data_IF_176096133404
#
_entry.id   IF_176096133404
#
_cell.length_a   1.000
_cell.length_b   1.000
_cell.length_c   1.000
_cell.angle_alpha   90.00
_cell.angle_beta   90.00
_cell.angle_gamma   90.00
#
_symmetry.space_group_name_H-M   'P 1'
#
loop_
_entity.id
_entity.type
_entity.pdbx_description
1 polymer ?
#
# COMPACT_ATOMS: atom_id res chain seq x y z
N UNK A 1 5.97 -5.68 9.39
CA UNK A 1 6.25 -5.64 7.49
C UNK A 1 7.23 -4.54 7.09
N UNK A 2 7.49 -4.88 6.48
CA UNK A 2 8.88 -4.16 5.45
C UNK A 2 8.79 -4.37 4.41
N UNK A 3 9.54 -3.28 3.81
CA UNK A 3 9.34 -3.30 2.20
C UNK A 3 11.55 -3.07 2.10
N UNK A 4 11.67 -3.60 1.34
CA UNK A 4 12.99 -3.46 0.85
C UNK A 4 13.12 -2.95 -0.62
N UNK A 5 14.57 -1.68 -0.94
CA UNK A 5 14.97 -1.64 -2.53
C UNK A 5 16.26 -1.56 -2.29
N UNK A 6 16.94 -2.81 -1.94
CA UNK A 6 18.44 -2.89 -1.77
C UNK A 6 18.49 -2.84 -0.15
N UNK A 7 17.79 -2.25 0.15
CA UNK A 7 17.71 -1.63 2.26
C UNK A 7 16.12 -1.58 2.13
N UNK A 8 16.30 -1.70 3.62
CA UNK A 8 14.83 -1.45 4.43
C UNK A 8 14.18 0.17 3.89
N UNK A 9 13.26 0.21 2.69
CA UNK A 9 12.58 1.93 2.14
C UNK A 9 11.22 1.97 3.74
N UNK A 10 10.96 1.09 3.96
CA UNK A 10 9.28 1.47 4.55
C UNK A 10 9.43 0.15 5.43
N UNK A 11 9.07 0.57 7.09
CA UNK A 11 8.52 -0.19 7.85
C UNK A 11 7.37 0.41 8.40
N UNK A 12 6.30 -0.58 8.31
CA UNK A 12 5.51 -0.86 9.14
C UNK A 12 5.83 -2.06 10.42
N UNK A 13 4.83 -1.29 11.88
CA UNK A 13 4.78 -2.08 13.14
C UNK A 13 3.02 -2.41 13.00
N UNK A 14 2.66 -3.09 13.51
CA UNK A 14 1.66 -3.24 13.72
C UNK A 14 1.13 -4.03 15.59
N UNK A 15 0.17 -3.74 16.08
CA UNK A 15 0.12 -4.08 17.44
C UNK A 15 -1.26 -5.78 16.95
N UNK A 16 -0.81 -7.01 16.49
CA UNK A 16 -1.42 -7.85 16.42
C UNK A 16 -1.84 -9.01 17.39
N UNK A 17 -1.91 -8.10 18.72
CA UNK A 17 -2.32 -9.25 19.72
C UNK A 17 -3.82 -9.09 19.17
N UNK A 18 -4.05 -10.53 19.64
CA UNK A 18 -5.69 -10.50 19.54
C UNK A 18 -6.12 -10.32 17.99
N UNK A 19 -5.36 -10.06 17.21
CA UNK A 19 -5.86 -10.16 15.61
C UNK A 19 -6.60 -11.62 14.94
N UNK A 20 -7.08 -11.39 14.15
CA UNK A 20 -7.12 -12.70 13.05
C UNK A 20 -5.92 -12.50 12.08
N UNK A 21 -5.77 -13.43 11.32
CA UNK A 21 -5.51 -13.46 10.34
C UNK A 21 -5.07 -12.54 9.31
N UNK A 22 -5.76 -11.70 8.99
CA UNK A 22 -6.07 -10.31 8.19
C UNK A 22 -6.36 -9.24 8.28
N UNK A 23 -7.19 -8.72 10.01
CA UNK A 23 -7.11 -7.96 9.98
C UNK A 23 -6.33 -6.80 11.00
N UNK A 24 -4.82 -7.60 11.28
CA UNK A 24 -3.93 -7.54 11.69
C UNK A 24 -3.39 -5.96 11.11
N UNK A 25 -3.35 -6.08 10.03
CA UNK A 25 -3.18 -4.79 8.94
C UNK A 25 -4.27 -4.04 8.73
N UNK A 26 -4.40 -3.60 9.79
CA UNK A 26 -5.31 -2.25 10.14
C UNK A 26 -4.59 -1.13 10.35
N UNK A 27 -5.66 -0.07 10.35
CA UNK A 27 -4.83 1.38 10.72
C UNK A 27 -5.14 1.44 11.91
N UNK A 28 -6.08 0.87 12.60
CA UNK A 28 -6.28 1.29 14.06
C UNK A 28 -5.43 0.33 15.17
N UNK A 29 -4.73 -0.89 14.57
CA UNK A 29 -3.21 -1.56 14.84
C UNK A 29 -2.03 -0.94 14.65
N UNK A 30 -2.00 0.12 13.51
CA UNK A 30 -0.32 1.06 13.12
C UNK A 30 -0.28 1.40 14.54
N UNK A 31 1.27 0.91 14.87
CA UNK A 31 1.89 1.05 15.64
C UNK A 31 3.18 2.54 15.08
N UNK A 32 3.42 2.16 14.38
CA UNK A 32 4.55 2.84 13.61
C UNK A 32 4.48 3.27 12.07
N UNK A 33 4.84 3.88 11.52
CA UNK A 33 4.56 4.26 9.91
C UNK A 33 5.78 5.56 9.55
N UNK A 34 6.41 5.34 8.16
CA UNK A 34 7.27 6.41 7.81
C UNK A 34 6.31 7.29 7.53
N UNK A 35 5.38 7.39 6.86
CA UNK A 35 4.04 8.39 6.63
C UNK A 35 3.58 8.83 7.69
N UNK A 36 3.90 10.11 8.11
CA UNK A 36 3.44 11.02 9.05
C UNK A 36 1.64 11.55 8.93
N UNK A 37 1.20 11.16 7.72
CA UNK A 37 -0.15 11.77 7.36
C UNK A 37 -1.19 10.63 7.25
N UNK A 38 -0.91 9.55 7.84
CA UNK A 38 -1.33 8.28 7.77
C UNK A 38 -2.87 8.62 8.60
N UNK A 39 -2.71 9.03 9.57
CA UNK A 39 -3.68 9.16 10.51
C UNK A 39 -4.34 10.69 10.52
N UNK A 40 -4.04 11.49 9.83
CA UNK A 40 -4.70 12.51 9.40
C UNK A 40 -5.53 12.54 8.04
N UNK A 41 -5.02 11.68 7.09
CA UNK A 41 -6.24 11.92 5.74
C UNK A 41 -6.65 11.03 5.63
N UNK A 42 -8.00 10.75 4.91
CA UNK A 42 -9.37 10.06 4.42
C UNK A 42 -8.24 8.67 4.41
N UNK A 43 -9.22 7.46 4.88
CA UNK A 43 -8.76 6.59 4.29
C UNK A 43 -10.21 5.51 3.79
N UNK A 44 -9.86 5.18 2.44
CA UNK A 44 -11.26 4.21 1.75
C UNK A 44 -10.84 2.35 1.87
N UNK A 45 -9.51 2.41 2.15
CA UNK A 45 -8.38 1.06 2.29
C UNK A 45 -7.72 1.22 3.04
N UNK A 46 -7.57 0.13 3.96
CA UNK A 46 -6.71 -0.31 5.04
C UNK A 46 -6.75 -1.71 5.38
N UNK A 47 -6.58 -2.40 4.29
CA UNK A 47 -6.57 -4.09 4.50
C UNK A 47 -5.81 -5.04 3.38
N UNK A 48 -5.52 -6.02 3.75
CA UNK A 48 -5.03 -7.24 3.48
C UNK A 48 -5.86 -7.32 2.08
N UNK A 49 -7.09 -8.03 1.91
CA UNK A 49 -8.15 -7.68 1.10
C UNK A 49 -7.88 -6.87 -0.07
N UNK A 50 -7.96 -4.94 0.41
CA UNK A 50 -7.75 -4.38 -0.41
C UNK A 50 -9.21 -4.30 -1.41
N UNK A 51 -8.63 -3.44 -2.77
CA UNK A 51 -9.76 -3.67 -3.97
C UNK A 51 -9.49 -4.95 -4.61
N UNK A 52 -10.48 -5.73 -5.00
CA UNK A 52 -10.40 -6.78 -5.37
C UNK A 52 -11.84 -6.71 -6.39
N UNK A 53 -11.85 -6.67 -7.93
CA UNK A 53 -13.06 -7.09 -8.44
C UNK A 53 -12.69 -7.49 -9.75
N UNK A 54 -13.72 -7.86 -10.43
CA UNK A 54 -12.88 -7.97 -11.93
C UNK A 54 -12.07 -7.94 -13.17
N UNK A 55 -11.59 -6.13 -12.96
CA UNK A 55 -10.84 -5.78 -13.40
C UNK A 55 -9.74 -5.03 -12.30
N UNK A 56 -9.80 -5.53 -11.13
CA UNK A 56 -8.90 -4.87 -10.28
C UNK A 56 -8.23 -6.34 -9.46
N UNK A 57 -6.78 -5.95 -8.75
CA UNK A 57 -6.71 -6.74 -7.84
C UNK A 57 -5.42 -6.32 -6.71
N UNK A 58 -5.67 -5.47 -6.26
CA UNK A 58 -5.20 -4.48 -5.32
C UNK A 58 -5.50 -5.07 -3.79
N UNK A 59 -4.25 -5.92 -2.92
CA UNK A 59 -4.01 -6.32 -1.67
C UNK A 59 -3.20 -5.97 -0.62
N UNK A 60 -2.99 -5.86 0.57
CA UNK A 60 -2.03 -4.76 0.95
C UNK A 60 -2.12 -4.05 1.00
N UNK A 61 -3.46 -3.28 1.17
CA UNK A 61 -3.84 -2.09 0.12
C UNK A 61 -4.14 -0.75 1.37
N UNK A 62 -2.99 0.13 1.62
CA UNK A 62 -3.11 1.24 2.04
C UNK A 62 -3.44 2.52 1.18
N UNK A 63 -4.99 2.85 0.87
CA UNK A 63 -5.29 3.84 0.14
C UNK A 63 -5.88 5.19 0.69
N UNK A 64 -5.82 6.14 0.74
CA UNK A 64 -6.46 7.73 1.36
C UNK A 64 -7.55 7.21 0.57
N UNK A 65 -7.17 7.69 -0.52
CA UNK A 65 -8.94 8.14 -1.57
C UNK A 65 -8.86 7.93 -2.35
N UNK A 66 -10.16 7.63 -3.63
CA UNK A 66 -10.31 7.55 -5.15
C UNK A 66 -10.90 9.07 -5.68
N UNK A 67 -10.48 9.10 -6.32
CA UNK A 67 -10.96 10.42 -7.10
C UNK A 67 -10.83 10.79 -8.41
N UNK A 68 -10.59 9.21 -8.90
CA UNK A 68 -10.50 8.91 -10.00
C UNK A 68 -8.69 8.49 -10.69
N UNK A 69 -8.52 7.63 -11.53
CA UNK A 69 -7.24 7.07 -11.52
C UNK A 69 -6.07 7.78 -11.91
N UNK A 70 -6.13 9.57 -12.20
CA UNK A 70 -4.66 10.15 -12.11
C UNK A 70 -4.62 10.75 -10.71
N UNK A 71 -5.58 11.14 -9.93
CA UNK A 71 -5.48 12.03 -9.06
C UNK A 71 -5.94 10.55 -7.48
N UNK A 72 -6.15 9.40 -7.87
CA UNK A 72 -6.05 8.25 -6.53
C UNK A 72 -5.08 8.66 -5.86
N UNK A 73 -5.26 8.35 -4.53
CA UNK A 73 -4.03 9.26 -3.76
C UNK A 73 -4.06 7.72 -2.53
N UNK A 74 -2.64 7.43 -2.23
CA UNK A 74 -2.09 6.05 -1.22
C UNK A 74 -0.60 6.17 -0.64
N UNK A 75 -0.50 5.51 0.05
CA UNK A 75 0.88 4.57 0.71
C UNK A 75 1.51 3.47 0.23
N UNK A 76 0.53 2.36 -0.04
CA UNK A 76 1.10 1.37 -0.33
C UNK A 76 0.03 0.87 -1.23
N UNK A 77 0.76 -0.42 -2.27
CA UNK A 77 -0.51 -1.27 -2.99
C UNK A 77 0.47 -2.21 -3.23
N UNK A 78 -0.24 -3.72 -2.74
CA UNK A 78 0.50 -5.02 -3.84
C UNK A 78 -0.53 -5.06 -4.93
N UNK A 79 -0.29 -4.90 -6.69
CA UNK A 79 -0.32 -4.91 -7.55
C UNK A 79 -0.90 -6.35 -8.04
N UNK A 80 -1.20 -7.27 -8.47
CA UNK A 80 -1.77 -7.88 -8.55
C UNK A 80 -2.01 -8.31 -9.70
N UNK A 81 -2.45 -7.70 -10.76
CA UNK A 81 -3.10 -7.74 -11.72
C UNK A 81 -3.14 -7.01 -12.98
N UNK A 82 -2.18 -6.98 -14.41
CA UNK A 82 -1.87 -6.16 -14.97
C UNK A 82 -2.96 -6.85 -16.47
N UNK A 83 -3.12 -5.99 -17.19
CA UNK A 83 -3.27 -4.50 -17.17
C UNK A 83 -4.69 -3.84 -15.84
N UNK A 84 -4.08 -3.17 -15.13
CA UNK A 84 -5.40 -2.99 -14.24
C UNK A 84 -6.52 -2.25 -14.58
N UNK A 85 -7.03 -1.91 -13.44
CA UNK A 85 -8.33 -1.25 -13.14
C UNK A 85 -8.42 0.74 -13.89
N UNK A 86 -6.40 1.36 -13.40
CA UNK A 86 -6.34 2.37 -13.73
C UNK A 86 -5.15 2.35 -14.54
N UNK A 87 -4.80 3.46 -15.18
CA UNK A 87 -3.78 3.58 -16.43
C UNK A 87 -2.05 3.55 -15.53
N UNK A 88 -2.19 4.25 -14.12
CA UNK A 88 -1.07 3.82 -13.25
C UNK A 88 -0.51 2.66 -12.92
N UNK A 89 -1.11 1.60 -13.04
CA UNK A 89 -0.94 0.01 -12.83
C UNK A 89 0.09 -0.37 -14.03
N UNK A 90 -0.39 0.28 -15.25
CA UNK A 90 -0.30 -0.50 -16.38
C UNK A 90 1.84 -0.48 -16.78
N UNK A 91 2.40 0.10 -16.23
CA UNK A 91 3.61 -0.30 -16.50
C UNK A 91 4.44 -0.95 -15.11
N UNK A 92 3.15 -1.38 -14.45
CA UNK A 92 4.14 -2.30 -13.46
C UNK A 92 3.85 -3.81 -13.78
N UNK A 93 4.67 -4.92 -13.30
CA UNK A 93 4.88 -6.04 -13.66
C UNK A 93 3.90 -6.79 -12.27
N UNK A 94 3.17 -8.03 -12.84
CA UNK A 94 2.49 -8.57 -12.01
C UNK A 94 2.98 -9.17 -10.42
N UNK A 95 2.01 -8.78 -9.48
CA UNK A 95 2.41 -9.06 -7.83
C UNK A 95 3.58 -8.03 -7.54
N UNK A 96 3.72 -6.25 -7.97
CA UNK A 96 4.20 -5.49 -7.63
C UNK A 96 4.17 -4.83 -6.29
N UNK A 97 4.80 -4.62 -5.38
CA UNK A 97 4.27 -3.67 -4.78
C UNK A 97 4.97 -2.32 -4.85
N UNK A 98 4.12 -1.63 -5.16
CA UNK A 98 4.03 -0.48 -5.50
C UNK A 98 3.88 0.67 -3.95
N UNK A 99 4.55 1.28 -3.70
CA UNK A 99 4.67 2.82 -2.08
C UNK A 99 5.11 4.00 -2.33
N UNK A 100 4.86 4.63 -1.71
CA UNK A 100 5.13 6.04 -1.13
C UNK A 100 6.82 6.65 -1.14
N UNK A 101 7.42 6.93 -1.89
CA UNK A 101 8.83 7.49 -1.48
C UNK A 101 8.57 8.58 -0.86
N UNK A 102 7.69 9.20 -0.25
CA UNK A 102 7.80 10.31 0.48
C UNK A 102 7.49 9.92 1.92
N UNK A 103 7.15 10.72 2.36
CA UNK A 103 6.74 10.87 4.23
C UNK A 103 5.37 11.05 4.22
N UNK A 104 4.35 10.81 3.11
CA UNK A 104 3.22 11.20 3.06
C UNK A 104 2.66 9.91 2.04
N UNK A 105 1.06 10.25 1.97
CA UNK A 105 0.30 9.93 0.31
C UNK A 105 1.26 10.54 -0.58
N UNK A 106 0.86 9.67 -1.63
CA UNK A 106 1.25 10.02 -2.83
C UNK A 106 -0.34 9.90 -3.98
N UNK A 107 -0.13 10.71 -5.14
CA UNK A 107 -0.56 10.10 -6.24
C UNK A 107 0.00 9.34 -6.84
N UNK A 108 -0.95 8.07 -7.21
CA UNK A 108 -0.23 6.71 -7.82
C UNK A 108 0.01 7.10 -8.92
N UNK A 109 -0.48 8.25 -9.72
CA UNK A 109 0.10 8.33 -11.53
C UNK A 109 1.81 9.20 -11.36
N UNK A 110 1.80 9.55 -10.06
CA UNK A 110 3.30 10.42 -10.25
C UNK A 110 4.14 9.42 -9.70
N UNK A 111 5.09 9.36 -10.97
CA UNK A 111 6.51 8.40 -10.78
C UNK A 111 7.73 8.65 -10.17
N UNK A 112 7.80 9.78 -9.93
CA UNK A 112 8.52 10.26 -9.06
C UNK A 112 8.64 10.29 -7.29
N UNK A 113 7.25 10.26 -7.11
CA UNK A 113 6.74 10.17 -5.54
C UNK A 113 6.31 8.63 -5.46
N UNK A 114 6.65 7.63 -6.38
CA UNK A 114 6.18 6.25 -5.83
C UNK A 114 7.55 5.13 -6.37
N UNK A 115 7.44 4.53 -6.06
CA UNK A 115 8.93 3.18 -6.43
C UNK A 115 8.14 1.51 -6.36
N UNK A 116 8.46 1.06 -6.75
CA UNK A 116 8.42 -0.60 -6.94
C UNK A 116 9.24 -1.07 -5.76
N UNK A 117 8.99 -1.85 -4.45
CA UNK A 117 10.19 -3.34 -3.80
C UNK A 117 10.31 -3.94 -4.59
N UNK A 118 11.53 -4.29 -4.04
CA UNK A 118 11.99 -5.62 -4.32
C UNK A 118 11.59 -6.85 -3.17
N UNK A 119 11.58 -6.45 -2.27
CA UNK A 119 10.84 -7.64 -1.22
C UNK A 119 9.53 -6.98 -0.72
N UNK A 120 8.62 -7.70 -0.10
CA UNK A 120 8.23 -7.17 0.99
C UNK A 120 8.15 -8.69 1.87
N UNK A 121 8.81 -8.51 3.24
CA UNK A 121 9.04 -9.14 3.94
C UNK A 121 7.67 -8.79 5.61
N UNK A 122 6.56 -10.25 5.88
CA UNK A 122 6.16 -10.02 6.88
C UNK A 122 7.04 -10.55 8.29
N UNK A 123 7.37 -9.93 8.88
CA UNK A 123 7.74 -10.81 10.74
C UNK A 123 6.95 -10.52 11.69
N UNK A 124 6.78 -12.31 11.93
CA UNK A 124 5.70 -12.38 13.56
C UNK A 124 6.52 -12.37 14.79
N UNK A 125 6.05 -12.15 15.40
CA UNK A 125 6.99 -12.28 16.73
C UNK A 125 5.57 -12.96 17.35
#
# INVERSE_FOLDING_TARGET
LSLYKKTEVVRLVFNAKGSTKTNWFSRDRLLTSPWTDIHSQPVNYFSINGHTWNFARRSFFINSEYSGCPTDSGWMVLVELIPGACTWENHLQHFSVLYSTTNSRVQWSNKDATSVADIMAIYTR
#
